data_IF_982901068488
#
_entry.id   IF_982901068488
#
_cell.length_a   1.000
_cell.length_b   1.000
_cell.length_c   1.000
_cell.angle_alpha   90.00
_cell.angle_beta   90.00
_cell.angle_gamma   90.00
#
_symmetry.space_group_name_H-M   'P 1'
#
loop_
_entity.id
_entity.type
_entity.pdbx_description
1 polymer ?
#
# COMPACT_ATOMS: atom_id res chain seq x y z
N UNK A 1 4.20 -36.73 -13.37
CA UNK A 1 2.59 -36.81 -13.08
C UNK A 1 1.57 -35.23 -13.33
N UNK A 2 0.98 -34.63 -13.91
CA UNK A 2 0.29 -32.99 -13.80
C UNK A 2 -0.74 -32.33 -12.93
N UNK A 3 0.13 -31.71 -11.90
CA UNK A 3 -0.89 -32.09 -10.66
C UNK A 3 -1.93 -30.02 -10.47
N UNK A 4 -3.00 -30.94 -11.57
CA UNK A 4 -4.26 -30.16 -11.76
C UNK A 4 -4.76 -29.96 -10.39
N UNK A 5 -5.11 -28.46 -10.05
CA UNK A 5 -6.58 -28.26 -8.89
C UNK A 5 -7.97 -28.48 -9.60
N UNK A 6 -8.68 -28.78 -8.95
CA UNK A 6 -10.06 -29.18 -9.13
C UNK A 6 -10.89 -27.87 -9.48
N UNK A 7 -11.82 -27.75 -10.38
CA UNK A 7 -12.60 -26.74 -10.33
C UNK A 7 -13.63 -26.42 -8.61
N UNK A 8 -13.76 -27.64 -8.12
CA UNK A 8 -14.26 -27.31 -6.92
C UNK A 8 -12.95 -26.65 -5.87
N UNK A 9 -11.87 -27.06 -5.45
CA UNK A 9 -10.66 -26.51 -5.18
C UNK A 9 -10.56 -25.02 -5.45
N UNK A 10 -10.57 -24.73 -6.53
CA UNK A 10 -10.25 -23.52 -6.67
C UNK A 10 -11.30 -22.52 -6.50
N UNK A 11 -12.53 -23.00 -6.56
CA UNK A 11 -13.31 -22.00 -5.87
C UNK A 11 -13.36 -22.15 -4.18
N UNK A 12 -12.87 -23.02 -3.50
CA UNK A 12 -12.92 -22.91 -2.27
C UNK A 12 -11.25 -22.21 -1.93
N UNK A 13 -10.28 -21.92 -2.56
CA UNK A 13 -9.00 -21.34 -2.71
C UNK A 13 -9.52 -19.27 -2.50
N UNK A 14 -10.44 -19.43 -3.82
CA UNK A 14 -10.58 -18.28 -3.55
C UNK A 14 -11.53 -17.35 -3.22
N UNK A 15 -12.67 -18.06 -2.46
CA UNK A 15 -13.09 -17.86 -1.09
C UNK A 15 -12.23 -17.38 0.29
N UNK A 16 -11.42 -18.54 0.90
CA UNK A 16 -10.55 -18.39 1.45
C UNK A 16 -9.66 -17.04 1.36
N UNK A 17 -8.96 -16.97 -0.18
CA UNK A 17 -8.13 -15.55 -0.30
C UNK A 17 -8.96 -14.47 -0.14
N UNK A 18 -10.34 -14.14 -0.47
CA UNK A 18 -11.08 -12.65 -0.35
C UNK A 18 -11.09 -12.78 1.41
N UNK A 19 -11.42 -14.01 2.05
CA UNK A 19 -11.83 -13.82 3.70
C UNK A 19 -10.55 -13.04 4.13
N UNK A 20 -9.43 -13.84 4.06
CA UNK A 20 -8.25 -13.50 4.49
C UNK A 20 -7.79 -11.98 3.84
N UNK A 21 -7.60 -11.58 2.85
CA UNK A 21 -7.58 -10.15 2.09
C UNK A 21 -8.26 -9.24 2.72
N UNK A 22 -10.02 -9.60 3.35
CA UNK A 22 -10.82 -8.62 3.42
C UNK A 22 -10.40 -8.28 5.23
N UNK A 23 -10.22 -9.74 5.85
CA UNK A 23 -9.96 -9.89 7.15
C UNK A 23 -8.33 -8.76 7.55
N UNK A 24 -7.44 -8.87 7.00
CA UNK A 24 -6.34 -7.94 6.93
C UNK A 24 -6.21 -6.62 6.30
N UNK A 25 -6.96 -6.30 5.41
CA UNK A 25 -6.95 -5.18 4.80
C UNK A 25 -8.25 -3.79 5.97
N UNK A 26 -9.61 -5.17 5.77
CA UNK A 26 -10.27 -4.33 6.50
C UNK A 26 -10.42 -3.79 7.67
N UNK A 27 -9.25 -3.91 8.69
CA UNK A 27 -9.16 -3.61 10.22
C UNK A 27 -7.72 -3.13 10.87
N UNK A 28 -6.88 -2.31 9.45
CA UNK A 28 -5.90 -1.61 9.38
C UNK A 28 -6.30 0.06 8.31
N UNK A 29 -5.61 0.86 9.20
CA UNK A 29 -5.36 1.86 7.83
C UNK A 29 -4.04 1.74 6.82
N UNK A 30 -4.13 2.50 5.79
CA UNK A 30 -3.33 2.65 4.62
C UNK A 30 -2.11 2.44 5.01
N UNK A 31 -1.91 3.10 5.64
CA UNK A 31 0.20 2.81 6.26
C UNK A 31 0.47 2.14 7.08
N UNK A 32 -0.18 1.08 7.72
CA UNK A 32 -0.07 -0.29 8.26
C UNK A 32 -0.56 -1.11 7.36
N UNK A 33 -1.04 -1.09 6.20
CA UNK A 33 -1.26 -1.86 5.14
C UNK A 33 -0.38 -2.38 4.55
N UNK A 34 0.45 -1.50 3.86
CA UNK A 34 1.91 -0.83 3.12
C UNK A 34 2.57 -1.90 3.71
N UNK A 35 2.78 -1.34 5.48
CA UNK A 35 3.87 -2.09 6.29
C UNK A 35 3.36 -3.18 5.73
N UNK A 36 2.10 -3.73 5.94
CA UNK A 36 2.25 -5.40 5.73
C UNK A 36 2.35 -5.98 4.04
N UNK A 37 2.68 -5.42 2.99
CA UNK A 37 2.63 -5.54 1.96
C UNK A 37 4.19 -5.60 1.45
N UNK A 38 5.11 -5.08 2.47
CA UNK A 38 6.53 -5.01 1.94
C UNK A 38 7.20 -6.29 2.39
N UNK A 39 6.47 -6.95 3.24
CA UNK A 39 7.55 -8.19 3.52
C UNK A 39 6.48 -9.40 3.34
N UNK A 40 5.68 -9.14 2.12
CA UNK A 40 4.70 -10.19 1.72
C UNK A 40 4.24 -11.06 2.96
N UNK A 41 3.73 -10.07 3.68
CA UNK A 41 2.71 -11.05 5.33
C UNK A 41 1.24 -11.91 4.91
N UNK A 42 1.08 -10.99 3.92
CA UNK A 42 -0.65 -11.27 3.57
C UNK A 42 -0.19 -13.09 2.48
N UNK A 43 0.52 -12.68 1.65
CA UNK A 43 0.43 -13.78 0.77
C UNK A 43 0.80 -15.14 1.64
N UNK A 44 1.69 -14.87 2.29
CA UNK A 44 2.41 -15.60 3.32
C UNK A 44 0.84 -16.54 4.39
N UNK A 45 0.46 -15.72 4.87
CA UNK A 45 -0.60 -16.51 5.43
C UNK A 45 -1.95 -16.99 4.51
N UNK A 46 -1.77 -16.56 3.16
CA UNK A 46 -2.63 -17.15 2.25
C UNK A 46 -2.32 -18.77 1.88
N UNK A 47 -0.87 -18.78 1.92
CA UNK A 47 -0.60 -19.76 1.48
C UNK A 47 -0.39 -21.14 2.35
N UNK A 48 -0.68 -20.48 3.97
CA UNK A 48 -0.30 -21.12 5.22
C UNK A 48 -1.95 -21.99 5.06
N UNK A 49 -3.07 -21.38 5.14
CA UNK A 49 -4.41 -21.45 5.14
C UNK A 49 -4.87 -22.41 3.69
N UNK A 50 -4.05 -22.47 2.36
CA UNK A 50 -4.80 -23.11 1.96
C UNK A 50 -3.86 -24.00 1.24
N UNK A 51 -2.90 -24.76 2.32
CA UNK A 51 -2.25 -26.02 2.18
C UNK A 51 -3.23 -26.96 2.05
N UNK A 52 -4.12 -26.86 2.83
CA UNK A 52 -5.01 -27.96 3.62
C UNK A 52 -5.98 -28.61 1.96
N UNK A 53 -6.01 -27.83 1.41
CA UNK A 53 -6.78 -27.83 0.41
C UNK A 53 -6.22 -28.13 -1.07
N UNK A 54 -5.10 -27.50 -1.11
CA UNK A 54 -4.03 -28.18 -2.66
C UNK A 54 -3.09 -26.98 -2.37
N UNK A 55 -1.59 -27.34 -2.42
CA UNK A 55 -0.32 -26.88 -2.34
C UNK A 55 -0.49 -25.73 -3.61
N UNK A 56 -0.34 -24.57 -2.48
CA UNK A 56 -0.26 -23.14 -4.12
C UNK A 56 1.56 -22.83 -3.53
N UNK A 57 1.59 -22.39 -4.71
CA UNK A 57 3.57 -21.53 -4.70
C UNK A 57 3.41 -20.42 -5.50
N UNK A 58 3.90 -19.16 -4.50
CA UNK A 58 4.35 -18.41 -4.94
C UNK A 58 3.11 -17.24 -4.94
N UNK A 59 2.11 -17.09 -3.86
CA UNK A 59 1.14 -16.18 -3.85
C UNK A 59 1.64 -14.92 -3.69
N UNK A 60 0.99 -14.37 -4.52
CA UNK A 60 1.64 -12.42 -4.31
C UNK A 60 0.67 -11.70 -4.74
N UNK A 61 0.13 -10.30 -4.14
CA UNK A 61 -0.53 -9.39 -4.59
C UNK A 61 0.05 -8.08 -6.14
N UNK A 62 -1.23 -8.94 -6.93
CA UNK A 62 -0.14 -8.36 -8.61
C UNK A 62 -0.63 -6.67 -8.50
N UNK A 63 -1.71 -6.27 -7.97
CA UNK A 63 -2.47 -5.15 -8.09
C UNK A 63 -2.74 -4.56 -6.88
N UNK A 64 -2.99 -3.08 -6.54
CA UNK A 64 -3.60 -2.88 -5.48
C UNK A 64 -4.31 -1.36 -5.92
N UNK A 65 -5.25 -1.06 -6.49
CA UNK A 65 -5.71 0.31 -6.85
C UNK A 65 -6.93 0.72 -5.41
N UNK A 66 -6.55 1.93 -5.16
CA UNK A 66 -7.29 2.78 -4.75
C UNK A 66 -8.25 3.56 -6.05
N UNK A 67 -9.56 2.87 -4.98
CA UNK A 67 -10.84 3.34 -5.83
C UNK A 67 -11.41 4.47 -4.97
N UNK A 68 -10.85 5.32 -3.95
CA UNK A 68 -11.74 6.24 -3.20
C UNK A 68 -10.50 7.05 -2.56
N UNK A 69 -9.57 8.20 -3.22
CA UNK A 69 -8.93 8.69 -2.46
C UNK A 69 -9.24 9.30 -1.29
N UNK A 70 -8.77 9.40 -0.52
CA UNK A 70 -8.75 10.35 1.07
C UNK A 70 -8.58 11.41 0.16
N UNK A 71 -9.74 12.29 1.25
CA UNK A 71 -9.38 14.00 1.19
C UNK A 71 -8.15 14.12 1.66
N UNK A 72 -7.42 15.65 1.28
CA UNK A 72 -6.31 16.22 1.23
C UNK A 72 -6.07 16.40 2.78
N UNK A 73 -5.35 16.21 3.78
CA UNK A 73 -5.29 16.28 4.64
C UNK A 73 -3.52 16.48 5.38
N UNK A 74 -3.07 18.22 5.44
CA UNK A 74 -2.22 18.64 5.60
C UNK A 74 -1.48 18.21 6.87
N UNK A 75 -2.39 17.84 8.16
CA UNK A 75 -2.04 17.20 9.43
C UNK A 75 -1.74 15.77 9.14
N UNK A 76 -1.96 14.85 8.55
CA UNK A 76 -2.03 13.76 8.22
C UNK A 76 -1.16 13.58 7.18
N UNK A 77 -0.69 14.64 6.93
CA UNK A 77 0.34 14.55 5.78
C UNK A 77 1.54 14.85 6.42
N UNK A 78 1.51 15.65 7.18
CA UNK A 78 2.41 16.07 8.24
C UNK A 78 2.75 15.19 9.26
N UNK A 79 1.95 14.10 9.58
CA UNK A 79 2.55 13.03 10.38
C UNK A 79 3.60 11.75 9.26
N UNK A 80 3.00 11.76 7.93
CA UNK A 80 3.40 10.69 7.19
C UNK A 80 4.86 11.04 6.79
N UNK A 81 5.12 12.57 6.83
CA UNK A 81 6.43 13.10 6.39
C UNK A 81 7.28 13.11 7.36
N UNK A 82 7.15 13.27 9.31
CA UNK A 82 7.83 13.70 9.99
C UNK A 82 8.75 12.89 10.18
N UNK A 83 10.01 13.54 10.43
CA UNK A 83 11.01 12.66 11.32
C UNK A 83 10.86 11.76 12.06
N UNK A 84 9.99 10.55 11.62
CA UNK A 84 9.62 9.19 12.68
C UNK A 84 10.34 7.97 11.84
N UNK A 85 11.73 7.52 12.46
CA UNK A 85 12.17 6.39 11.87
C UNK A 85 11.67 5.23 11.21
N UNK A 86 10.88 5.06 10.24
CA UNK A 86 10.24 4.15 9.99
C UNK A 86 10.45 4.15 8.25
N UNK A 87 11.82 3.53 7.90
CA UNK A 87 11.86 2.88 7.13
C UNK A 87 11.69 3.84 5.19
N UNK A 88 12.62 4.77 5.94
CA UNK A 88 13.11 5.66 4.56
C UNK A 88 13.13 4.63 3.49
N UNK A 89 11.92 4.69 2.61
CA UNK A 89 12.84 3.67 1.21
C UNK A 89 13.20 4.89 0.50
N UNK A 90 14.80 4.26 -0.32
CA UNK A 90 15.24 4.75 -0.91
C UNK A 90 15.08 5.58 -1.92
N UNK A 91 15.35 7.00 -1.08
CA UNK A 91 14.98 8.50 -2.06
C UNK A 91 15.31 7.96 -3.74
N UNK A 92 14.41 7.85 -4.37
CA UNK A 92 15.00 8.11 -5.82
C UNK A 92 14.65 9.43 -5.85
N UNK A 93 15.70 10.72 -5.72
CA UNK A 93 15.89 11.41 -5.93
C UNK A 93 15.77 11.90 -7.37
N UNK A 94 14.24 12.41 -8.25
CA UNK A 94 14.14 12.97 -9.28
C UNK A 94 14.36 14.07 -8.91
N UNK A 95 15.89 14.52 -9.60
CA UNK A 95 15.68 15.98 -9.67
C UNK A 95 14.92 17.41 -10.02
N UNK A 96 14.36 18.03 -9.50
CA UNK A 96 12.94 19.02 -10.09
C UNK A 96 13.53 19.65 -10.63
N UNK A 97 13.59 19.62 -12.08
CA UNK A 97 14.25 20.63 -12.84
C UNK A 97 13.62 22.11 -12.42
N UNK A 98 14.96 23.06 -12.40
CA UNK A 98 14.43 24.10 -12.25
C UNK A 98 13.14 25.22 -11.90
N UNK A 99 12.22 24.57 -13.01
CA UNK A 99 10.69 25.38 -13.34
C UNK A 99 9.55 25.15 -12.40
N UNK A 100 9.56 23.61 -11.44
CA UNK A 100 8.64 23.32 -10.79
C UNK A 100 8.39 24.08 -9.64
N UNK A 101 8.31 25.42 -9.73
CA UNK A 101 7.29 26.23 -8.31
C UNK A 101 6.53 25.96 -8.45
N UNK A 102 6.29 24.96 -7.27
CA UNK A 102 4.99 24.65 -5.92
C UNK A 102 4.15 25.95 -5.81
N UNK A 103 3.01 26.17 -6.33
CA UNK A 103 2.03 27.35 -6.56
C UNK A 103 1.59 27.44 -4.96
N UNK A 104 1.73 26.88 -3.88
CA UNK A 104 1.29 26.70 -2.88
C UNK A 104 2.30 27.83 -1.90
N UNK A 105 3.62 27.06 -2.41
CA UNK A 105 4.51 28.42 -1.27
C UNK A 105 4.70 29.91 -2.43
N UNK A 106 4.30 30.13 -3.08
CA UNK A 106 4.72 31.26 -4.42
C UNK A 106 3.37 32.59 -3.38
N UNK A 107 2.46 31.63 -2.90
CA UNK A 107 1.39 32.41 -2.11
C UNK A 107 2.20 33.11 -0.92
N UNK A 108 2.43 32.22 -0.07
CA UNK A 108 3.02 32.23 1.29
C UNK A 108 4.87 33.46 1.14
N UNK A 109 5.74 33.38 0.18
CA UNK A 109 5.92 34.23 -0.34
C UNK A 109 5.50 35.77 -0.21
N UNK A 110 4.44 35.61 -1.13
CA UNK A 110 3.99 37.10 -1.37
C UNK A 110 3.57 38.17 -0.28
N UNK A 111 2.85 36.73 0.78
CA UNK A 111 2.36 37.60 2.22
C UNK A 111 3.40 38.09 3.06
N UNK A 112 4.79 37.61 2.71
CA UNK A 112 5.99 38.05 3.40
C UNK A 112 6.19 39.80 3.01
N UNK A 113 6.65 39.41 1.39
CA UNK A 113 6.77 40.76 0.66
C UNK A 113 5.64 41.55 1.18
N UNK A 114 4.97 41.82 1.68
CA UNK A 114 3.79 42.85 1.57
C UNK A 114 3.69 43.20 3.23
N UNK A 115 4.15 42.97 4.13
CA UNK A 115 4.64 42.99 5.46
C UNK A 115 5.69 43.79 5.71
N UNK A 116 6.84 43.86 4.88
CA UNK A 116 8.22 44.67 4.87
C UNK A 116 7.69 46.17 4.57
#
# INVERSE_FOLDING_TARGET
>A
ANCYAQSAQIRRIRKKMVDIMTAEAGKVQLRELVKKLIPESIGKEIEKQTQGIFPLKDVLVRKVKILKKPKFDITKLMELHGEGDDDAGVAMVVEEGEGAKNILTAEAEAVDDAEA
#
